data_IF_772705481472
#
_entry.id   IF_772705481472
#
_cell.length_a   1.000
_cell.length_b   1.000
_cell.length_c   1.000
_cell.angle_alpha   90.00
_cell.angle_beta   90.00
_cell.angle_gamma   90.00
#
_symmetry.space_group_name_H-M   'P 1'
#
loop_
_entity.id
_entity.type
_entity.pdbx_description
1 polymer ?
#
# COMPACT_ATOMS: atom_id res chain seq x y z
N UNK A 1 20.51 5.88 -9.20
CA UNK A 1 19.70 5.39 -8.24
C UNK A 1 19.80 4.51 -7.31
N UNK A 2 19.01 4.79 -6.45
CA UNK A 2 19.11 4.33 -4.80
C UNK A 2 18.45 3.39 -4.49
N UNK A 3 18.24 2.13 -4.03
CA UNK A 3 17.39 1.22 -3.46
C UNK A 3 17.35 0.00 -2.28
N UNK A 4 16.57 0.00 -1.87
CA UNK A 4 16.59 -0.07 -0.33
C UNK A 4 14.81 -0.90 -0.01
N UNK A 5 15.28 -2.25 0.69
CA UNK A 5 14.13 -3.22 0.83
C UNK A 5 14.43 -4.18 1.82
N UNK A 6 13.04 -4.19 2.73
CA UNK A 6 12.87 -4.64 3.72
C UNK A 6 11.23 -5.43 4.20
N UNK A 7 10.89 -6.23 5.25
CA UNK A 7 10.14 -6.73 5.50
C UNK A 7 8.62 -5.85 6.05
N UNK A 8 7.61 -5.71 5.87
CA UNK A 8 6.75 -5.27 6.42
C UNK A 8 5.07 -5.34 5.97
N UNK A 9 4.29 -4.97 6.69
CA UNK A 9 2.66 -5.53 6.57
C UNK A 9 2.35 -7.32 5.62
N UNK A 10 3.19 -8.07 6.49
CA UNK A 10 3.43 -9.95 6.17
C UNK A 10 3.74 -10.00 4.60
N UNK A 11 4.39 -8.57 4.40
CA UNK A 11 5.18 -8.90 2.75
C UNK A 11 6.23 -8.43 3.25
N UNK A 12 6.94 -7.72 1.83
CA UNK A 12 8.02 -6.81 1.53
C UNK A 12 7.63 -5.32 1.08
N UNK A 13 8.79 -4.46 1.13
CA UNK A 13 8.69 -2.90 0.88
C UNK A 13 10.23 -2.94 0.31
N UNK A 14 9.84 -2.28 -0.94
CA UNK A 14 11.19 -1.64 -1.87
C UNK A 14 11.20 -0.43 -2.10
N UNK A 15 12.07 0.06 -1.96
CA UNK A 15 12.10 1.66 -2.45
C UNK A 15 13.30 2.07 -2.94
N UNK A 16 13.24 2.34 -4.23
CA UNK A 16 13.89 3.55 -4.91
C UNK A 16 13.94 4.58 -5.00
N UNK A 17 14.63 5.34 -5.41
CA UNK A 17 14.66 7.05 -5.61
C UNK A 17 16.10 7.67 -7.16
N UNK A 18 15.41 8.29 -7.39
CA UNK A 18 16.54 8.60 -8.49
C UNK A 18 17.89 9.17 -8.65
N UNK A 19 17.73 9.81 -7.00
CA UNK A 19 19.32 10.30 -6.64
C UNK A 19 19.49 9.39 -5.61
N UNK A 20 20.48 8.40 -5.60
CA UNK A 20 21.01 7.52 -4.61
C UNK A 20 21.43 8.82 -2.69
N UNK A 21 21.78 9.80 -3.11
CA UNK A 21 21.79 10.39 -1.57
C UNK A 21 20.08 10.93 -0.98
N UNK A 22 19.05 10.76 -1.90
CA UNK A 22 17.87 10.64 -1.15
C UNK A 22 17.17 9.81 -0.28
N UNK A 23 18.13 8.27 -0.78
CA UNK A 23 17.55 6.91 -0.33
C UNK A 23 17.61 7.08 1.23
N UNK A 24 18.27 7.94 1.82
CA UNK A 24 18.15 7.32 3.44
C UNK A 24 17.12 8.26 3.87
N UNK A 25 16.59 9.51 3.84
CA UNK A 25 15.29 10.12 4.32
C UNK A 25 14.30 9.60 3.68
N UNK A 26 14.15 9.27 2.49
CA UNK A 26 13.12 8.46 1.75
C UNK A 26 12.59 7.30 2.43
N UNK A 27 13.59 6.26 2.81
CA UNK A 27 13.38 5.23 3.65
C UNK A 27 12.77 5.23 4.73
N UNK A 28 13.29 6.33 5.45
CA UNK A 28 13.21 6.35 6.80
C UNK A 28 11.77 6.89 7.01
N UNK A 29 11.37 8.16 6.25
CA UNK A 29 9.89 8.24 5.83
C UNK A 29 9.28 7.35 5.66
N UNK A 30 9.04 6.19 4.86
CA UNK A 30 8.35 5.17 4.54
C UNK A 30 8.35 4.19 5.20
N UNK A 31 9.53 3.89 5.80
CA UNK A 31 9.22 2.82 7.15
C UNK A 31 8.53 3.29 8.41
N UNK A 32 8.23 4.56 8.89
CA UNK A 32 7.34 5.31 9.76
C UNK A 32 6.21 5.34 9.73
N UNK A 33 5.34 5.37 7.80
CA UNK A 33 4.55 5.71 7.36
C UNK A 33 3.64 3.87 7.63
N UNK A 34 4.94 3.00 6.96
CA UNK A 34 4.52 1.91 6.88
C UNK A 34 4.25 1.21 8.51
N UNK A 35 4.87 1.68 9.20
CA UNK A 35 4.71 1.53 10.64
C UNK A 35 3.50 1.75 11.23
N UNK A 36 3.38 3.19 11.16
CA UNK A 36 2.17 3.88 11.32
C UNK A 36 0.58 2.83 11.15
N UNK A 37 0.95 2.64 9.68
CA UNK A 37 -0.78 1.67 9.50
C UNK A 37 -0.13 0.09 9.63
N UNK A 38 0.61 -0.33 10.30
CA UNK A 38 1.28 -1.37 10.89
C UNK A 38 0.19 -1.43 12.30
N UNK A 39 0.19 -0.37 12.97
CA UNK A 39 -0.20 -0.13 14.28
C UNK A 39 -1.68 0.12 14.42
N UNK A 40 -2.21 0.59 13.47
CA UNK A 40 -3.11 0.98 12.76
C UNK A 40 -3.84 -0.07 12.65
N UNK A 41 -3.96 -0.96 11.55
CA UNK A 41 -4.33 -1.90 10.74
C UNK A 41 -4.20 -3.31 11.28
N UNK A 42 -2.75 -3.76 11.53
CA UNK A 42 -2.49 -5.12 11.84
C UNK A 42 -1.66 -5.66 13.08
N UNK A 43 -2.27 -6.97 13.69
CA UNK A 43 -1.55 -7.57 15.02
C UNK A 43 -2.88 -7.58 15.71
N UNK A 44 -3.06 -8.37 16.73
CA UNK A 44 -3.36 -8.27 17.77
C UNK A 44 -4.07 -7.48 18.78
N UNK A 45 -2.73 -6.06 18.93
CA UNK A 45 -2.79 -5.01 19.67
C UNK A 45 -2.82 -3.79 18.65
N UNK A 46 -2.91 -3.81 17.50
CA UNK A 46 -3.54 -2.95 16.60
C UNK A 46 -5.05 -2.22 17.13
N UNK A 47 -4.76 -1.00 16.42
CA UNK A 47 -5.90 0.09 16.67
C UNK A 47 -7.14 -0.69 16.92
N UNK A 48 -7.36 -1.08 15.19
CA UNK A 48 -8.53 -2.09 14.39
C UNK A 48 -8.86 -2.76 15.40
N UNK A 49 -7.97 -3.97 16.44
CA UNK A 49 -8.26 -5.05 16.93
C UNK A 49 -9.29 -4.40 18.34
N UNK A 50 -8.27 -3.43 18.72
CA UNK A 50 -9.28 -2.47 19.92
C UNK A 50 -10.67 -2.11 19.93
N UNK A 51 -11.18 -2.10 18.61
CA UNK A 51 -12.71 -1.87 18.29
C UNK A 51 -13.14 -2.13 19.04
N UNK A 52 -14.58 -1.88 19.74
CA UNK A 52 -15.55 -2.26 20.00
C UNK A 52 -16.73 -2.17 19.00
N UNK A 53 -17.80 -3.57 18.88
CA UNK A 53 -18.55 -3.30 17.89
C UNK A 53 -19.95 -2.29 18.70
N UNK A 54 -20.70 -1.80 17.86
CA UNK A 54 -21.80 -1.38 17.96
C UNK A 54 -21.91 0.47 18.67
N UNK A 55 -20.39 0.74 18.39
CA UNK A 55 -20.61 2.01 19.74
C UNK A 55 -19.67 2.91 18.42
N UNK A 56 -20.17 4.39 18.28
CA UNK A 56 -18.50 5.09 17.32
C UNK A 56 -17.82 5.12 18.53
N UNK A 57 -16.56 5.08 18.06
CA UNK A 57 -15.26 5.83 18.71
C UNK A 57 -14.41 6.26 18.03
N UNK A 58 -13.58 6.91 18.84
CA UNK A 58 -12.73 7.92 17.79
C UNK A 58 -11.12 7.15 17.55
N UNK A 59 -10.91 7.50 16.47
CA UNK A 59 -9.58 6.32 15.56
C UNK A 59 -8.90 7.49 15.38
N UNK A 60 -7.61 6.86 14.64
CA UNK A 60 -6.14 7.95 14.56
C UNK A 60 -6.24 8.12 13.22
N UNK A 61 -5.88 9.29 12.50
CA UNK A 61 -6.02 9.75 11.04
C UNK A 61 -5.74 8.45 9.88
N UNK A 62 -4.49 7.56 10.44
CA UNK A 62 -4.20 6.35 9.57
C UNK A 62 -4.92 5.21 9.48
N UNK A 63 -6.15 5.52 11.02
CA UNK A 63 -6.87 3.99 10.64
C UNK A 63 -7.76 4.83 9.96
N UNK A 64 -8.16 6.07 10.02
CA UNK A 64 -9.43 6.27 9.25
C UNK A 64 -9.27 6.36 7.51
N UNK A 65 -8.10 6.85 7.37
CA UNK A 65 -7.64 6.87 6.03
C UNK A 65 -7.66 5.33 5.15
N UNK A 66 -7.30 4.42 6.45
CA UNK A 66 -6.84 2.81 5.53
C UNK A 66 -8.54 2.59 5.92
N UNK A 67 -9.27 3.06 6.63
CA UNK A 67 -10.95 2.15 6.44
C UNK A 67 -10.98 3.45 4.93
N UNK A 68 -11.39 4.24 5.02
CA UNK A 68 -11.74 4.77 3.71
C UNK A 68 -11.39 4.26 2.44
N UNK A 69 -9.87 4.00 2.15
CA UNK A 69 -9.35 3.35 1.17
C UNK A 69 -9.88 2.35 1.01
N UNK A 70 -10.06 1.14 2.03
CA UNK A 70 -10.66 -0.18 2.11
C UNK A 70 -12.49 -0.09 1.45
N UNK A 71 -13.48 1.19 2.29
CA UNK A 71 -14.50 0.99 1.91
C UNK A 71 -14.76 1.91 0.05
N UNK A 72 -13.91 2.53 -0.16
CA UNK A 72 -14.17 2.69 -1.69
C UNK A 72 -13.82 1.43 -2.72
N UNK A 73 -13.08 0.88 -1.97
CA UNK A 73 -12.59 -1.05 -3.12
C UNK A 73 -13.63 -1.69 -2.76
N UNK A 74 -14.90 -1.44 -1.88
CA UNK A 74 -16.16 -2.61 -1.80
C UNK A 74 -16.94 -1.58 -2.48
N UNK A 75 -16.99 -0.35 -2.60
CA UNK A 75 -18.40 0.68 -2.87
C UNK A 75 -17.92 0.52 -5.09
N UNK A 76 -16.87 0.27 -5.35
CA UNK A 76 -16.33 -0.23 -6.84
C UNK A 76 -16.78 -1.72 -7.47
N UNK A 77 -16.94 -2.37 -6.21
CA UNK A 77 -17.13 -4.00 -6.75
C UNK A 77 -18.38 -4.45 -5.97
N UNK A 78 -19.37 -3.26 -5.82
CA UNK A 78 -20.46 -3.49 -5.61
C UNK A 78 -21.09 -4.86 -4.48
N UNK A 79 -19.84 -4.70 -3.36
CA UNK A 79 -19.82 -5.69 -2.46
C UNK A 79 -19.56 -7.00 -2.84
N UNK A 80 -19.15 -7.58 -4.15
CA UNK A 80 -18.62 -8.56 -4.75
C UNK A 80 -17.66 -9.08 -3.89
N UNK A 81 -16.81 -8.78 -3.66
CA UNK A 81 -15.24 -9.23 -2.26
C UNK A 81 -15.64 -8.96 -0.88
N UNK A 82 -16.60 -8.21 -0.35
CA UNK A 82 -16.99 -8.39 0.94
C UNK A 82 -18.71 -8.00 1.88
N UNK A 83 -18.82 -8.45 1.99
CA UNK A 83 -20.55 -8.77 3.04
C UNK A 83 -20.02 -7.85 4.15
N UNK A 84 -20.69 -6.54 4.29
CA UNK A 84 -21.09 -6.27 5.58
C UNK A 84 -20.12 -5.09 5.86
N UNK A 85 -19.41 -4.74 4.82
CA UNK A 85 -18.42 -3.14 4.87
C UNK A 85 -19.35 -2.14 4.76
N UNK A 86 -20.66 -1.87 3.55
CA UNK A 86 -21.49 -1.09 4.00
C UNK A 86 -22.28 -0.73 5.13
N UNK A 87 -22.20 -1.53 6.05
CA UNK A 87 -22.40 -1.61 7.64
C UNK A 87 -21.56 -0.58 8.57
N UNK A 88 -19.95 -0.32 8.14
CA UNK A 88 -19.15 0.66 8.80
C UNK A 88 -19.71 2.07 8.22
N UNK A 89 -19.88 2.87 9.67
CA UNK A 89 -20.12 4.00 9.50
C UNK A 89 -18.88 4.82 9.73
N UNK A 90 -18.29 5.44 8.65
CA UNK A 90 -17.01 6.46 9.27
C UNK A 90 -17.28 8.07 8.77
N UNK A 91 -17.21 8.64 10.18
CA UNK A 91 -17.20 9.68 10.05
C UNK A 91 -16.09 10.66 10.15
N UNK A 92 -15.61 11.12 8.54
CA UNK A 92 -14.07 11.16 8.69
C UNK A 92 -13.72 12.82 9.02
N UNK A 93 -14.73 13.64 9.09
CA UNK A 93 -14.91 14.78 9.76
C UNK A 93 -14.42 14.73 11.40
N UNK A 94 -15.16 13.69 12.12
CA UNK A 94 -15.12 13.56 13.80
C UNK A 94 -14.05 13.12 13.87
N UNK A 95 -13.32 11.85 12.73
CA UNK A 95 -12.76 10.98 13.26
C UNK A 95 -12.98 10.14 13.99
N UNK A 96 -14.40 9.16 13.42
CA UNK A 96 -15.08 8.43 14.36
C UNK A 96 -15.13 7.23 13.43
N UNK A 97 -15.54 5.73 14.46
CA UNK A 97 -15.99 5.13 13.27
C UNK A 97 -17.13 4.23 14.07
N UNK A 98 -18.07 3.70 13.63
CA UNK A 98 -19.06 2.91 14.33
C UNK A 98 -19.20 1.14 13.31
N UNK A 99 -18.27 0.04 14.22
CA UNK A 99 -18.14 -1.19 13.32
C UNK A 99 -19.45 -2.06 13.52
N UNK A 100 -20.04 -2.40 12.52
CA UNK A 100 -21.37 -3.56 13.24
C UNK A 100 -20.77 -4.94 13.98
N UNK A 101 -21.80 -5.20 14.46
CA UNK A 101 -21.68 -6.43 15.67
C UNK A 101 -20.99 -7.83 14.85
N UNK A 102 -20.12 -8.78 14.68
CA UNK A 102 -20.16 -9.71 14.07
C UNK A 102 -19.30 -9.60 13.14
N UNK A 103 -19.30 -8.03 12.29
CA UNK A 103 -18.14 -8.10 11.31
C UNK A 103 -16.99 -7.83 11.75
N UNK A 104 -15.93 -8.90 10.84
CA UNK A 104 -14.36 -9.00 10.90
C UNK A 104 -13.70 -7.71 10.01
N UNK A 105 -12.69 -7.25 9.87
CA UNK A 105 -12.36 -6.04 8.91
C UNK A 105 -10.99 -6.45 8.65
N UNK A 106 -10.81 -7.48 7.77
CA UNK A 106 -9.92 -7.51 6.88
C UNK A 106 -8.81 -6.91 6.10
N UNK A 107 -8.70 -5.73 6.71
CA UNK A 107 -7.62 -4.30 6.20
C UNK A 107 -6.34 -4.34 5.47
N UNK A 108 -5.79 -5.60 6.27
CA UNK A 108 -4.29 -5.44 5.28
C UNK A 108 -4.03 -6.01 3.99
N UNK A 109 -4.38 -7.03 3.36
CA UNK A 109 -4.51 -7.41 2.01
C UNK A 109 -5.15 -6.30 1.21
N UNK A 110 -6.09 -5.57 1.85
CA UNK A 110 -6.67 -4.25 1.05
C UNK A 110 -6.18 -2.87 0.67
N UNK A 111 -5.29 -2.75 1.62
CA UNK A 111 -5.10 -1.61 1.42
C UNK A 111 -3.45 -1.45 1.18
N UNK A 112 -2.69 -2.93 0.63
CA UNK A 112 -1.56 -2.96 0.53
C UNK A 112 -1.19 -1.84 -1.17
N UNK A 113 -2.24 -1.84 -1.93
CA UNK A 113 -2.14 -0.99 -3.53
C UNK A 113 -1.93 0.48 -3.19
N UNK A 114 -3.00 0.81 -1.78
CA UNK A 114 -3.28 2.00 -1.53
C UNK A 114 -1.98 2.68 -0.28
N UNK A 115 -1.52 1.82 0.06
CA UNK A 115 -0.29 2.35 1.14
C UNK A 115 0.93 2.05 0.33
N UNK A 116 1.02 1.75 -0.33
CA UNK A 116 2.58 1.90 -1.41
C UNK A 116 2.16 3.17 -2.39
N UNK A 117 0.90 3.64 -2.36
CA UNK A 117 0.68 4.55 -2.99
C UNK A 117 0.83 6.11 -2.13
N UNK A 118 0.14 5.91 -1.02
CA UNK A 118 0.63 6.80 0.17
C UNK A 118 1.56 7.42 0.47
N UNK A 119 2.57 6.06 0.82
CA UNK A 119 4.11 6.13 1.24
C UNK A 119 4.26 7.35 -0.11
N UNK A 120 4.24 6.77 -1.58
CA UNK A 120 5.25 7.06 -2.45
C UNK A 120 4.97 8.95 -2.34
N UNK A 121 3.48 9.02 -2.46
CA UNK A 121 2.74 9.93 -2.14
C UNK A 121 3.64 10.98 -1.41
N UNK A 122 3.81 10.79 0.07
CA UNK A 122 4.07 11.19 1.38
C UNK A 122 5.19 11.62 0.71
N UNK A 123 6.40 10.28 0.31
CA UNK A 123 7.67 11.05 0.35
C UNK A 123 7.89 12.05 -0.82
N UNK A 124 7.08 11.89 -1.91
CA UNK A 124 7.16 13.12 -2.81
C UNK A 124 6.66 14.49 -2.57
N UNK A 125 5.43 14.27 -1.83
CA UNK A 125 4.92 16.21 -1.18
C UNK A 125 6.37 16.22 0.33
N UNK A 126 6.69 15.71 0.65
CA UNK A 126 7.38 15.65 1.98
C UNK A 126 8.68 16.43 1.84
N UNK A 127 9.51 15.48 0.65
CA UNK A 127 10.97 15.43 0.54
C UNK A 127 11.29 16.08 -1.34
N UNK A 128 10.23 16.22 -1.90
CA UNK A 128 10.44 16.85 -3.51
C UNK A 128 11.20 16.15 -4.05
N UNK A 129 10.88 14.40 -3.81
CA UNK A 129 12.08 13.37 -4.72
C UNK A 129 11.15 12.43 -5.34
N UNK A 130 11.84 12.03 -6.28
CA UNK A 130 11.19 10.87 -7.28
C UNK A 130 11.72 9.50 -6.57
N UNK A 131 9.96 8.86 -6.85
CA UNK A 131 10.95 7.29 -6.12
C UNK A 131 9.58 6.64 -6.65
N UNK A 132 10.25 5.26 -6.53
CA UNK A 132 9.09 3.81 -6.54
C UNK A 132 9.26 3.57 -5.29
N UNK A 133 7.71 3.00 -5.02
CA UNK A 133 7.59 1.93 -3.97
C UNK A 133 6.69 0.52 -4.40
N UNK A 134 7.46 -0.26 -4.41
CA UNK A 134 6.71 -1.93 -4.33
C UNK A 134 6.59 -2.44 -2.96
N UNK A 135 5.65 -2.54 -2.84
CA UNK A 135 4.55 -3.26 -1.84
C UNK A 135 4.72 -4.54 -2.14
N UNK A 136 5.36 -5.35 -2.17
CA UNK A 136 4.73 -7.00 -2.02
C UNK A 136 4.45 -6.96 -3.47
N UNK A 137 4.34 -6.38 -4.73
CA UNK A 137 3.93 -6.16 -6.08
C UNK A 137 2.85 -5.48 -6.28
N UNK A 138 3.08 -4.59 -5.61
CA UNK A 138 1.72 -3.15 -5.23
C UNK A 138 2.82 -2.34 -5.74
N UNK A 139 3.12 -1.54 -6.84
CA UNK A 139 4.20 -0.48 -6.97
C UNK A 139 2.89 0.90 -7.05
N UNK A 140 3.24 2.35 -6.89
CA UNK A 140 3.27 3.49 -6.81
C UNK A 140 4.70 4.38 -6.91
N UNK A 141 4.71 4.90 -8.14
CA UNK A 141 5.43 6.04 -8.51
C UNK A 141 5.23 7.17 -8.42
N UNK A 142 5.92 8.48 -7.84
CA UNK A 142 5.77 9.74 -7.63
C UNK A 142 6.95 10.39 -7.85
N UNK A 143 6.52 12.17 -8.38
CA UNK A 143 7.64 12.90 -7.85
C UNK A 143 8.31 12.80 -9.35
N UNK A 144 9.53 13.10 -9.63
CA UNK A 144 10.57 13.49 -10.52
C UNK A 144 10.77 11.63 -11.12
N UNK A 145 11.01 11.46 -12.02
CA UNK A 145 10.91 10.15 -13.05
C UNK A 145 12.20 9.97 -13.76
N UNK A 146 13.05 9.37 -13.51
CA UNK A 146 14.34 8.63 -14.24
C UNK A 146 14.27 8.51 -15.89
N UNK A 147 15.18 9.03 -16.47
CA UNK A 147 15.12 9.44 -18.28
C UNK A 147 14.77 7.92 -18.24
N UNK A 148 14.04 7.47 -19.46
CA UNK A 148 13.33 6.49 -20.18
C UNK A 148 12.37 5.50 -18.92
N UNK A 149 11.89 6.68 -17.83
CA UNK A 149 10.71 5.86 -17.00
C UNK A 149 11.48 4.97 -15.93
N UNK A 150 10.25 4.98 -15.20
CA UNK A 150 10.92 3.70 -14.17
C UNK A 150 10.65 2.42 -14.72
N UNK A 151 11.29 1.09 -14.99
CA UNK A 151 10.96 0.25 -15.40
C UNK A 151 10.65 -0.80 -14.64
N UNK A 152 9.45 -1.36 -15.14
CA UNK A 152 8.57 -2.45 -13.97
C UNK A 152 8.60 -3.86 -14.85
N UNK A 153 9.12 -4.89 -14.77
CA UNK A 153 8.76 -6.09 -14.93
C UNK A 153 8.14 -6.95 -14.75
N UNK A 154 7.11 -7.35 -15.95
CA UNK A 154 5.85 -8.15 -15.38
C UNK A 154 6.47 -10.01 -15.82
N UNK A 155 6.45 -10.40 -14.26
CA UNK A 155 6.64 -11.76 -14.00
C UNK A 155 5.64 -12.78 -14.08
N UNK A 156 5.03 -13.52 -14.96
CA UNK A 156 4.27 -14.30 -14.68
C UNK A 156 4.27 -15.81 -14.03
N UNK A 157 5.54 -16.02 -13.84
CA UNK A 157 6.15 -17.11 -12.84
C UNK A 157 6.45 -18.25 -13.72
N UNK A 158 6.50 -18.04 -14.99
CA UNK A 158 6.77 -18.91 -15.90
C UNK A 158 8.35 -18.50 -16.36
N UNK A 159 8.94 -19.72 -16.85
CA UNK A 159 10.27 -19.20 -17.11
C UNK A 159 10.25 -19.07 -18.57
N UNK A 160 10.53 -17.55 -18.95
CA UNK A 160 10.89 -17.21 -20.30
C UNK A 160 12.59 -16.99 -21.10
N UNK A 161 12.35 -17.65 -22.28
CA UNK A 161 13.41 -17.37 -22.61
C UNK A 161 13.69 -15.92 -23.38
N UNK A 162 12.63 -15.53 -23.58
CA UNK A 162 12.86 -13.96 -24.37
C UNK A 162 12.64 -12.75 -23.34
N UNK A 163 12.78 -13.07 -22.04
CA UNK A 163 12.60 -12.35 -21.06
C UNK A 163 11.11 -12.03 -20.86
N UNK A 164 11.04 -11.07 -19.67
CA UNK A 164 9.51 -10.79 -19.43
C UNK A 164 9.30 -9.32 -20.08
N UNK A 165 7.93 -9.21 -20.27
CA UNK A 165 7.69 -7.78 -20.63
C UNK A 165 7.66 -6.91 -19.59
N UNK A 166 8.25 -5.33 -20.09
CA UNK A 166 8.08 -4.44 -19.54
C UNK A 166 7.61 -3.44 -19.66
N UNK A 167 6.98 -2.23 -18.42
CA UNK A 167 6.06 -1.36 -19.02
C UNK A 167 7.10 -0.08 -18.27
N UNK A 168 7.57 0.97 -18.93
CA UNK A 168 7.99 1.96 -18.30
C UNK A 168 7.20 2.96 -17.79
N UNK A 169 7.03 3.46 -16.83
CA UNK A 169 6.19 3.85 -15.79
C UNK A 169 6.90 5.40 -16.25
N UNK A 170 6.81 6.42 -17.09
CA UNK A 170 6.83 7.65 -17.50
C UNK A 170 6.04 8.80 -16.77
N UNK A 171 5.20 8.17 -15.85
CA UNK A 171 4.04 9.37 -15.22
C UNK A 171 4.31 8.98 -13.33
N UNK A 172 3.53 9.79 -13.28
CA UNK A 172 2.83 9.19 -11.59
C UNK A 172 1.67 8.75 -12.24
N UNK A 173 1.97 7.22 -11.01
CA UNK A 173 0.93 6.31 -11.23
C UNK A 173 0.74 5.17 -10.27
N UNK A 174 0.63 3.70 -10.49
CA UNK A 174 1.01 2.64 -9.90
C UNK A 174 0.13 1.21 -10.80
N UNK A 175 1.35 0.36 -10.08
CA UNK A 175 0.54 -1.00 -10.94
C UNK A 175 0.50 -2.02 -9.48
N UNK A 176 -0.76 -2.45 -10.35
CA UNK A 176 -0.75 -3.85 -9.14
C UNK A 176 -0.95 -5.29 -9.84
N UNK A 177 -0.34 -6.17 -8.75
CA UNK A 177 -0.40 -7.38 -9.22
C UNK A 177 -1.00 -8.69 -8.44
N UNK A 178 -1.70 -9.84 -8.93
CA UNK A 178 -2.36 -10.48 -8.16
C UNK A 178 -1.94 -11.69 -8.67
N UNK A 179 -1.66 -12.96 -8.07
CA UNK A 179 -1.39 -14.07 -8.29
C UNK A 179 -2.23 -15.33 -7.90
N UNK A 180 -2.50 -16.10 -8.34
CA UNK A 180 -3.51 -17.19 -8.11
C UNK A 180 -1.84 -18.28 -7.55
N UNK A 181 -1.12 -18.34 -8.07
CA UNK A 181 0.24 -19.31 -7.52
C UNK A 181 0.59 -19.02 -6.67
N UNK A 182 0.25 -19.70 -5.52
CA UNK A 182 1.21 -19.15 -4.05
C UNK A 182 2.99 -19.67 -4.40
N UNK A 183 3.70 -18.70 -3.95
CA UNK A 183 4.82 -19.09 -2.52
C UNK A 183 6.32 -18.43 -3.66
N UNK A 184 6.76 -18.32 -4.71
CA UNK A 184 7.93 -17.80 -4.82
C UNK A 184 7.83 -16.08 -6.15
N UNK A 185 7.74 -14.56 -5.33
CA UNK A 185 7.86 -13.71 -5.88
C UNK A 185 9.60 -13.52 -6.57
N UNK A 186 9.70 -13.63 -7.57
CA UNK A 186 11.34 -13.17 -8.02
C UNK A 186 10.93 -11.65 -8.29
N UNK A 187 11.75 -11.14 -8.04
CA UNK A 187 11.64 -9.72 -8.04
C UNK A 187 10.92 -8.92 -9.46
N UNK A 188 10.86 -7.64 -9.00
CA UNK A 188 9.96 -6.89 -9.92
C UNK A 188 11.31 -6.41 -9.80
N UNK A 189 12.57 -6.52 -10.65
CA UNK A 189 13.57 -5.63 -11.02
C UNK A 189 13.58 -4.67 -11.75
N UNK A 190 13.95 -3.26 -10.82
CA UNK A 190 13.55 -1.73 -11.83
C UNK A 190 15.32 -1.27 -11.71
#
# INVERSE_FOLDING_TARGET
>A
MGSARWNTLDTWCEMLTVREADLPEVTALARARLAELTNACLGADSELAGLAPGRPQRISEVLALALEAALRTFGFTDDRVGTGWREIDLDRAAGQVTVPEGLRLEVAARVRSWASDWVARGCADALGVGCLVNLGGDIAVRGEVPDGGWQVEIDDGRPDSRGYPVISMGWPGGLATRSATSGAWHSVTV
#
